data_IF_804014717447
#
_entry.id   IF_804014717447
#
_cell.length_a   1.000
_cell.length_b   1.000
_cell.length_c   1.000
_cell.angle_alpha   90.00
_cell.angle_beta   90.00
_cell.angle_gamma   90.00
#
_symmetry.space_group_name_H-M   'P 1'
#
loop_
_entity.id
_entity.type
_entity.pdbx_description
1 polymer ?
#
# COMPACT_ATOMS: atom_id res chain seq x y z
N UNK A 1 9.89 -18.93 12.55
CA UNK A 1 9.32 -17.83 13.50
C UNK A 1 10.26 -16.79 12.84
N UNK A 2 9.64 -15.83 12.13
CA UNK A 2 10.22 -14.25 12.02
C UNK A 2 10.71 -13.64 13.31
N UNK A 3 11.83 -12.74 13.08
CA UNK A 3 12.41 -12.18 13.83
C UNK A 3 12.27 -10.71 12.94
N UNK A 4 12.40 -9.12 13.65
CA UNK A 4 12.63 -8.07 12.76
C UNK A 4 13.63 -7.10 13.72
N UNK A 5 14.67 -6.75 13.16
CA UNK A 5 15.52 -6.37 13.09
C UNK A 5 15.26 -4.69 13.18
N UNK A 6 15.49 -3.66 14.20
CA UNK A 6 15.23 -2.27 13.37
C UNK A 6 16.49 -1.27 13.61
N UNK A 7 16.58 -0.39 13.30
CA UNK A 7 18.09 0.97 13.08
C UNK A 7 17.24 2.06 13.18
N UNK A 8 16.98 2.79 14.82
CA UNK A 8 16.34 4.07 14.42
C UNK A 8 15.00 3.66 14.97
N UNK A 9 14.23 2.88 14.51
CA UNK A 9 12.94 2.68 13.99
C UNK A 9 12.52 2.35 13.12
N UNK A 10 13.43 2.28 12.25
CA UNK A 10 13.21 1.64 10.97
C UNK A 10 14.16 0.26 10.76
N UNK A 11 12.91 -0.37 10.03
CA UNK A 11 13.12 -1.87 9.53
C UNK A 11 14.50 -2.33 8.96
N UNK A 12 15.29 -3.02 9.21
CA UNK A 12 16.83 -2.71 8.94
C UNK A 12 17.24 -4.13 8.36
N UNK A 13 16.70 -5.17 8.94
CA UNK A 13 16.08 -6.72 8.31
C UNK A 13 15.28 -7.47 9.06
N UNK A 14 15.25 -8.71 8.16
CA UNK A 14 13.87 -9.54 8.25
C UNK A 14 14.48 -10.64 8.13
N UNK A 15 14.41 -12.12 9.90
CA UNK A 15 14.97 -13.22 9.09
C UNK A 15 13.83 -14.19 9.69
N UNK A 16 13.43 -15.28 8.68
CA UNK A 16 11.74 -16.00 8.51
C UNK A 16 12.77 -17.69 8.51
N UNK A 17 12.70 -18.27 9.30
CA UNK A 17 13.21 -19.37 9.72
C UNK A 17 15.03 -19.38 9.27
N UNK A 18 14.82 -20.19 7.77
CA UNK A 18 16.68 -19.67 7.36
C UNK A 18 17.05 -18.21 6.51
N UNK A 19 15.99 -18.54 5.68
CA UNK A 19 16.18 -17.07 5.22
C UNK A 19 16.59 -15.57 5.90
N UNK A 20 17.43 -15.12 5.08
CA UNK A 20 17.60 -13.91 6.13
C UNK A 20 17.95 -12.57 4.95
N UNK A 21 17.07 -11.63 4.85
CA UNK A 21 16.90 -10.66 4.19
C UNK A 21 17.35 -9.31 4.69
N UNK A 22 18.26 -8.57 4.43
CA UNK A 22 18.37 -7.00 4.69
C UNK A 22 17.14 -6.59 4.12
N UNK A 23 16.27 -5.87 4.64
CA UNK A 23 15.26 -4.69 4.45
C UNK A 23 15.41 -3.31 5.10
N UNK A 24 15.70 -2.12 4.46
CA UNK A 24 15.84 -1.46 5.05
C UNK A 24 14.48 -0.41 4.48
N UNK A 25 13.22 0.00 5.52
CA UNK A 25 12.29 0.43 5.33
C UNK A 25 12.46 2.40 5.29
N UNK A 26 12.19 2.99 4.16
CA UNK A 26 12.93 4.64 4.24
C UNK A 26 11.65 5.12 3.89
N UNK A 27 11.18 6.72 4.26
CA UNK A 27 10.13 7.68 3.66
C UNK A 27 11.18 8.55 3.18
N UNK A 28 10.85 9.20 1.77
CA UNK A 28 11.11 10.16 1.28
C UNK A 28 9.75 10.70 0.48
N UNK A 29 10.41 11.62 -0.47
CA UNK A 29 9.44 12.37 -1.25
C UNK A 29 10.26 12.75 -2.11
N UNK A 30 9.50 12.33 -3.40
CA UNK A 30 10.32 13.82 -5.04
C UNK A 30 9.66 14.87 -4.77
N UNK A 31 10.20 16.17 -5.60
CA UNK A 31 9.59 17.29 -5.63
C UNK A 31 9.03 17.36 -7.00
N UNK A 32 7.64 18.07 -6.56
CA UNK A 32 6.74 18.22 -8.23
C UNK A 32 7.68 18.94 -9.27
N UNK A 33 7.56 18.74 -10.15
CA UNK A 33 8.09 19.94 -11.25
C UNK A 33 6.68 21.03 -11.66
N UNK A 34 6.81 22.47 -11.68
CA UNK A 34 6.16 23.22 -11.75
C UNK A 34 6.04 24.52 -12.39
N UNK A 35 7.18 24.25 -13.43
CA UNK A 35 7.98 25.37 -14.34
C UNK A 35 7.22 25.35 -15.70
N UNK A 36 8.27 25.88 -16.32
CA UNK A 36 7.91 26.70 -17.62
C UNK A 36 7.51 25.61 -18.82
N UNK A 37 6.82 24.20 -18.37
CA UNK A 37 6.69 23.09 -18.97
C UNK A 37 6.13 22.32 -18.63
N UNK A 38 5.53 20.82 -18.87
CA UNK A 38 4.61 19.88 -18.40
C UNK A 38 5.03 19.85 -17.02
N UNK A 39 4.31 19.99 -16.06
CA UNK A 39 3.89 20.00 -14.59
C UNK A 39 3.41 18.81 -14.00
N UNK A 40 3.99 18.84 -12.79
CA UNK A 40 3.43 17.17 -11.74
C UNK A 40 1.96 17.90 -11.89
N UNK A 41 0.75 17.23 -11.99
CA UNK A 41 -0.67 17.29 -11.47
C UNK A 41 -1.06 15.83 -11.05
N UNK A 42 -2.85 16.18 -10.98
CA UNK A 42 -3.39 14.75 -10.90
C UNK A 42 -3.43 13.97 -11.80
N UNK A 43 -3.01 13.88 -12.62
CA UNK A 43 -2.39 12.49 -13.76
C UNK A 43 -0.87 12.62 -14.14
N UNK A 44 -0.37 13.50 -13.93
CA UNK A 44 1.11 13.55 -14.34
C UNK A 44 2.23 13.12 -13.13
N UNK A 45 2.49 12.28 -13.26
CA UNK A 45 3.83 12.54 -12.38
C UNK A 45 4.91 13.11 -12.97
N UNK A 46 5.74 13.82 -12.76
CA UNK A 46 7.00 14.68 -13.03
C UNK A 46 7.86 14.68 -12.12
N UNK A 47 8.46 14.24 -11.72
CA UNK A 47 9.73 15.08 -10.70
C UNK A 47 10.55 15.92 -11.07
N UNK A 48 11.00 17.08 -9.97
CA UNK A 48 11.68 18.26 -10.43
C UNK A 48 13.01 18.21 -11.34
N UNK A 49 13.33 16.80 -11.18
CA UNK A 49 14.64 16.53 -12.29
C UNK A 49 14.08 14.95 -12.35
N UNK A 50 14.40 14.54 -14.03
CA UNK A 50 14.36 13.06 -14.37
C UNK A 50 14.70 12.39 -13.70
N UNK A 51 16.21 12.77 -13.04
CA UNK A 51 17.30 11.50 -12.23
C UNK A 51 17.20 11.88 -10.75
N UNK A 52 16.23 12.94 -10.52
CA UNK A 52 15.76 12.98 -8.82
C UNK A 52 16.40 12.05 -7.95
N UNK A 53 17.54 11.86 -7.24
CA UNK A 53 17.33 11.42 -6.10
C UNK A 53 16.11 11.56 -5.10
N UNK A 54 15.34 10.07 -4.40
CA UNK A 54 14.56 10.66 -3.07
C UNK A 54 15.27 11.44 -2.31
N UNK A 55 14.64 12.29 -1.96
CA UNK A 55 14.91 13.08 -0.61
C UNK A 55 14.13 12.60 0.49
N UNK A 56 15.12 11.79 0.93
CA UNK A 56 14.94 11.05 2.49
C UNK A 56 14.45 11.76 3.71
N UNK A 57 13.83 11.63 4.02
CA UNK A 57 13.21 12.13 5.99
C UNK A 57 13.79 11.19 6.70
N UNK A 58 14.35 11.75 8.15
CA UNK A 58 14.92 11.36 8.91
C UNK A 58 13.91 11.11 10.23
N UNK A 59 14.10 9.98 11.04
CA UNK A 59 13.42 9.11 12.02
C UNK A 59 13.68 10.51 13.21
N UNK A 60 12.88 10.48 14.10
CA UNK A 60 12.68 11.86 15.02
C UNK A 60 12.77 10.66 15.48
N UNK A 61 14.52 10.99 16.34
CA UNK A 61 14.39 9.69 17.30
C UNK A 61 13.49 9.71 18.69
N UNK A 62 13.73 11.23 19.40
CA UNK A 62 12.74 11.40 20.55
C UNK A 62 11.34 10.66 19.94
N UNK A 63 10.88 10.69 19.12
CA UNK A 63 9.37 9.86 19.12
C UNK A 63 9.36 8.75 18.90
N UNK A 64 10.57 7.49 18.74
CA UNK A 64 10.41 6.11 18.88
C UNK A 64 9.60 5.65 20.16
N UNK A 65 8.81 5.13 19.85
CA UNK A 65 7.83 4.23 20.68
C UNK A 65 7.85 2.67 20.17
N UNK A 66 7.99 1.60 21.52
CA UNK A 66 7.97 0.70 21.47
C UNK A 66 6.54 -0.09 22.51
N UNK A 67 6.07 -0.64 21.79
CA UNK A 67 4.55 -1.07 22.57
C UNK A 67 4.57 -2.67 22.20
N UNK A 68 4.60 -3.16 23.13
CA UNK A 68 4.66 -4.61 23.41
C UNK A 68 3.26 -5.86 24.47
N UNK A 69 3.08 -6.30 23.73
CA UNK A 69 2.22 -7.53 24.48
C UNK A 69 2.28 -8.57 23.94
N UNK A 70 1.74 -9.86 24.76
CA UNK A 70 1.27 -11.48 24.09
C UNK A 70 0.93 -11.39 23.05
N UNK A 71 0.20 -10.62 21.65
CA UNK A 71 -0.10 -10.73 20.46
C UNK A 71 0.88 -9.82 19.55
N UNK A 72 1.32 -8.82 19.73
CA UNK A 72 1.72 -7.55 18.84
C UNK A 72 2.98 -7.32 20.04
N UNK A 73 4.00 -6.89 19.19
CA UNK A 73 4.58 -5.70 18.99
C UNK A 73 4.27 -4.76 17.60
N UNK A 74 4.52 -3.19 18.21
CA UNK A 74 4.54 -2.22 17.75
C UNK A 74 5.75 -1.15 18.18
N UNK A 75 6.03 -0.27 17.08
CA UNK A 75 7.31 -0.13 16.83
C UNK A 75 6.56 1.86 15.83
N UNK A 76 6.85 2.47 17.15
CA UNK A 76 6.02 3.82 16.68
C UNK A 76 7.09 4.50 16.31
N UNK A 77 6.86 5.40 15.25
CA UNK A 77 7.95 6.41 14.50
C UNK A 77 7.14 7.62 14.07
N UNK A 78 8.09 8.91 14.04
CA UNK A 78 7.68 9.78 13.39
C UNK A 78 8.67 10.53 12.64
N UNK A 79 8.70 10.97 11.45
CA UNK A 79 9.36 11.46 10.16
C UNK A 79 9.00 12.95 10.26
N UNK A 80 8.59 13.72 11.08
CA UNK A 80 8.08 14.88 11.07
C UNK A 80 6.53 14.38 10.61
N UNK A 81 5.49 14.64 9.83
CA UNK A 81 4.64 14.93 9.38
C UNK A 81 3.77 13.47 8.30
N UNK A 82 4.82 12.70 8.69
CA UNK A 82 4.79 11.11 8.52
C UNK A 82 5.05 10.07 10.11
N UNK A 83 3.83 9.75 10.29
CA UNK A 83 3.66 8.31 11.86
C UNK A 83 3.62 7.18 11.21
N UNK A 84 4.56 6.63 11.82
CA UNK A 84 4.87 4.89 10.84
C UNK A 84 4.58 4.14 11.97
N UNK A 85 3.84 2.60 12.62
CA UNK A 85 3.70 1.96 13.19
C UNK A 85 3.59 0.59 12.68
N UNK A 86 5.22 -0.12 12.81
CA UNK A 86 4.95 -0.88 12.48
C UNK A 86 4.78 -2.06 13.33
N UNK A 87 3.50 -2.94 12.97
CA UNK A 87 3.13 -4.23 13.68
C UNK A 87 3.78 -5.48 13.39
N UNK A 88 4.26 -6.03 14.73
CA UNK A 88 4.57 -7.56 14.25
C UNK A 88 3.76 -8.67 15.46
N UNK A 89 2.87 -9.07 14.52
CA UNK A 89 1.74 -10.32 15.51
C UNK A 89 2.95 -11.51 15.33
N UNK A 90 2.39 -12.41 16.70
CA UNK A 90 2.70 -13.55 16.79
C UNK A 90 1.76 -14.47 16.20
N UNK A 91 3.09 -15.20 15.41
CA UNK A 91 2.83 -16.14 14.95
C UNK A 91 2.50 -15.94 13.27
N UNK A 92 2.62 -15.03 12.57
CA UNK A 92 2.30 -13.98 11.32
C UNK A 92 3.48 -14.44 10.89
N UNK A 93 3.69 -14.56 9.28
CA UNK A 93 5.01 -14.69 8.57
C UNK A 93 5.04 -13.25 7.72
N UNK A 94 4.74 -12.13 8.11
CA UNK A 94 4.56 -10.79 7.73
C UNK A 94 4.55 -9.58 8.65
N UNK A 95 5.52 -8.85 8.40
CA UNK A 95 5.46 -7.25 8.83
C UNK A 95 4.24 -6.33 8.34
N UNK A 96 3.42 -5.96 9.01
CA UNK A 96 2.11 -4.70 8.54
C UNK A 96 3.16 -3.32 9.07
N UNK A 97 3.17 -2.45 7.92
CA UNK A 97 3.15 -0.85 8.42
C UNK A 97 1.95 -0.03 8.32
N UNK A 98 1.74 0.19 9.14
CA UNK A 98 0.52 1.36 9.05
C UNK A 98 1.50 2.79 9.21
N UNK A 99 0.52 3.68 8.52
CA UNK A 99 1.09 4.76 8.27
C UNK A 99 0.01 6.19 8.13
N UNK A 100 0.60 7.14 8.47
CA UNK A 100 -0.36 8.50 8.45
C UNK A 100 0.73 9.18 7.62
N UNK A 101 0.31 10.15 6.63
CA UNK A 101 0.47 10.85 6.17
C UNK A 101 -0.03 12.38 6.48
N UNK A 102 0.03 12.92 7.39
CA UNK A 102 -0.53 14.32 7.90
C UNK A 102 -0.05 15.37 7.08
N UNK A 103 -1.11 16.41 6.68
CA UNK A 103 -0.72 17.91 6.25
C UNK A 103 0.79 18.12 5.46
N UNK A 104 0.58 17.37 4.36
CA UNK A 104 1.71 17.50 3.16
C UNK A 104 2.26 19.22 3.00
N UNK A 105 3.54 19.31 3.78
CA UNK A 105 4.28 21.09 4.00
C UNK A 105 4.17 21.41 2.84
N UNK A 106 3.50 22.53 2.28
CA UNK A 106 3.77 22.95 1.42
C UNK A 106 4.12 24.61 0.98
N UNK A 107 4.64 24.96 2.49
CA UNK A 107 5.31 26.68 2.73
C UNK A 107 6.13 27.27 2.04
N UNK A 108 7.17 26.03 1.40
CA UNK A 108 8.43 26.10 1.17
C UNK A 108 7.85 26.79 -0.37
N UNK A 109 6.64 26.26 -1.14
CA UNK A 109 5.85 26.25 -2.60
C UNK A 109 6.63 25.38 -3.23
N UNK A 110 6.69 24.04 -2.65
CA UNK A 110 7.40 22.79 -3.62
C UNK A 110 6.17 21.96 -3.07
N UNK A 111 5.63 21.49 -3.99
CA UNK A 111 4.98 20.15 -4.47
C UNK A 111 5.64 18.51 -3.76
N UNK A 112 5.35 18.17 -3.50
CA UNK A 112 5.28 16.77 -2.57
C UNK A 112 4.87 15.60 -2.99
N UNK A 113 5.26 14.60 -3.19
CA UNK A 113 5.09 13.47 -3.68
C UNK A 113 5.57 11.87 -2.92
N UNK A 114 5.17 11.41 -1.89
CA UNK A 114 5.52 11.20 -0.98
C UNK A 114 5.71 8.99 -0.99
N UNK A 115 7.05 8.79 -0.61
CA UNK A 115 6.92 7.16 -0.93
C UNK A 115 7.28 6.86 0.13
N UNK A 116 6.84 5.19 0.72
CA UNK A 116 7.30 4.56 1.06
C UNK A 116 8.01 3.42 0.36
N UNK A 117 9.64 3.15 0.79
CA UNK A 117 10.78 2.52 -0.14
C UNK A 117 11.68 1.20 0.86
N UNK A 118 11.62 0.26 0.20
CA UNK A 118 12.12 -0.72 0.70
C UNK A 118 13.44 -1.32 -0.23
N UNK A 119 14.91 -1.00 0.56
CA UNK A 119 15.67 -1.79 -0.06
C UNK A 119 16.04 -3.29 0.22
N UNK A 120 16.82 -3.68 -0.08
CA UNK A 120 17.24 -4.96 -0.28
C UNK A 120 18.13 -5.52 -0.68
N UNK A 121 18.68 -6.89 -0.13
CA UNK A 121 20.05 -7.43 -1.44
C UNK A 121 19.54 -8.22 -1.82
N UNK A 122 18.09 -8.22 -2.69
CA UNK A 122 17.36 -8.93 -3.51
C UNK A 122 18.03 -8.44 -4.96
N UNK A 123 18.69 -9.43 -5.32
CA UNK A 123 19.35 -9.12 -7.13
C UNK A 123 18.21 -9.46 -7.98
N UNK A 124 17.34 -8.51 -8.05
CA UNK A 124 16.08 -8.21 -9.01
C UNK A 124 16.34 -8.17 -10.57
N UNK A 125 17.66 -8.14 -10.69
CA UNK A 125 18.26 -7.39 -12.80
C UNK A 125 17.14 -6.61 -12.77
N UNK A 126 17.05 -5.58 -12.42
CA UNK A 126 15.91 -4.12 -12.95
C UNK A 126 14.58 -5.54 -13.48
N UNK A 127 14.10 -6.25 -12.67
CA UNK A 127 13.50 -6.70 -12.82
C UNK A 127 11.92 -7.14 -11.58
N UNK A 128 10.88 -6.53 -11.88
CA UNK A 128 9.96 -6.26 -10.79
C UNK A 128 8.61 -6.53 -11.50
N UNK A 129 7.67 -7.17 -10.63
CA UNK A 129 6.31 -7.42 -11.06
C UNK A 129 4.86 -6.36 -10.27
N UNK A 130 4.06 -6.03 -10.67
CA UNK A 130 2.90 -5.27 -10.00
C UNK A 130 1.76 -6.14 -10.55
N UNK A 131 0.52 -6.17 -10.12
CA UNK A 131 -0.46 -6.78 -10.40
C UNK A 131 -1.30 -6.01 -11.60
N UNK A 132 -1.82 -6.55 -12.49
CA UNK A 132 -3.19 -6.03 -12.83
C UNK A 132 -4.74 -6.11 -12.55
N UNK A 133 -5.02 -5.26 -11.39
CA UNK A 133 -6.49 -5.10 -11.05
C UNK A 133 -6.16 -6.01 -10.00
N UNK A 134 -6.10 -6.41 -9.04
CA UNK A 134 -5.54 -7.35 -8.53
C UNK A 134 -5.51 -9.08 -8.52
N UNK A 135 -5.22 -9.02 -10.09
CA UNK A 135 -5.19 -10.55 -11.02
C UNK A 135 -3.47 -10.77 -11.14
N UNK A 136 -3.63 -11.24 -12.52
CA UNK A 136 -1.98 -11.52 -13.22
C UNK A 136 -1.19 -10.34 -12.50
N UNK A 137 0.22 -11.31 -12.07
CA UNK A 137 1.45 -10.07 -12.32
C UNK A 137 2.49 -10.22 -13.25
N UNK A 138 2.29 -8.64 -14.00
CA UNK A 138 3.03 -7.96 -14.84
C UNK A 138 4.49 -8.23 -14.83
N UNK A 139 5.05 -8.88 -15.71
CA UNK A 139 6.64 -8.51 -15.32
C UNK A 139 6.73 -7.02 -15.91
N UNK A 140 7.02 -6.49 -15.30
CA UNK A 140 8.09 -5.04 -14.95
C UNK A 140 9.73 -5.18 -15.75
N UNK A 141 10.36 -4.31 -16.34
CA UNK A 141 11.99 -3.80 -16.46
C UNK A 141 11.87 -2.66 -16.73
N UNK A 142 12.72 -2.38 -15.56
CA UNK A 142 13.11 -0.63 -15.33
C UNK A 142 14.12 -0.21 -17.41
N UNK A 143 13.17 1.14 -17.52
CA UNK A 143 13.61 1.65 -18.53
C UNK A 143 13.73 0.98 -19.98
N UNK A 144 12.57 -0.14 -20.09
CA UNK A 144 12.39 -1.28 -21.17
C UNK A 144 10.53 -0.67 -21.50
N UNK A 145 10.89 -1.33 -23.10
CA UNK A 145 9.04 -1.88 -23.39
C UNK A 145 9.19 -2.76 -24.52
N UNK A 146 8.55 -3.54 -24.23
CA UNK A 146 8.41 -5.23 -25.16
C UNK A 146 7.98 -4.66 -26.54
N UNK A 147 7.20 -3.38 -26.45
CA UNK A 147 6.85 -3.22 -28.01
C UNK A 147 7.19 -2.31 -28.83
N UNK A 148 8.30 -1.26 -28.27
CA UNK A 148 8.91 -0.49 -29.25
C UNK A 148 10.31 -0.79 -28.63
N UNK A 149 11.23 0.37 -29.18
CA UNK A 149 12.61 0.68 -29.44
C UNK A 149 12.62 1.89 -27.89
N UNK A 150 12.62 1.89 -26.81
CA UNK A 150 12.16 2.87 -25.55
C UNK A 150 13.33 3.90 -25.55
N UNK A 151 13.30 4.86 -25.61
CA UNK A 151 14.26 6.43 -25.49
C UNK A 151 13.77 6.58 -23.81
N UNK A 152 14.36 6.64 -23.31
CA UNK A 152 13.88 7.14 -21.47
C UNK A 152 14.37 8.42 -21.76
N UNK A 153 13.44 9.37 -21.64
CA UNK A 153 13.25 10.86 -21.20
C UNK A 153 13.06 10.95 -19.55
N UNK A 154 12.16 10.58 -18.75
CA UNK A 154 11.49 10.37 -17.18
C UNK A 154 12.67 9.01 -17.10
N UNK A 155 13.48 8.53 -16.30
CA UNK A 155 13.66 7.34 -15.77
C UNK A 155 13.01 6.89 -14.40
N UNK A 156 12.60 7.97 -13.77
CA UNK A 156 11.77 7.63 -12.42
C UNK A 156 10.00 7.94 -12.64
N UNK A 157 9.76 8.30 -13.52
CA UNK A 157 8.16 8.63 -13.95
C UNK A 157 7.86 7.44 -14.54
N UNK A 158 8.89 7.35 -15.94
CA UNK A 158 8.21 6.32 -16.99
C UNK A 158 8.79 5.35 -16.41
N UNK A 159 8.98 4.71 -15.05
CA UNK A 159 9.36 3.38 -14.38
C UNK A 159 7.91 3.23 -13.15
N UNK A 160 7.23 4.03 -13.19
CA UNK A 160 5.90 3.53 -12.04
C UNK A 160 4.98 3.10 -13.24
N UNK A 161 4.26 2.21 -12.07
CA UNK A 161 3.28 1.33 -12.49
C UNK A 161 1.92 0.93 -11.52
N UNK A 162 0.75 0.89 -11.85
CA UNK A 162 -0.24 1.15 -10.96
C UNK A 162 0.00 -0.79 -10.22
N UNK A 163 -0.36 -0.46 -8.86
CA UNK A 163 -0.09 -1.07 -8.18
C UNK A 163 -1.68 -1.42 -7.01
N UNK A 164 -2.21 -1.96 -7.42
CA UNK A 164 -3.75 -2.32 -6.61
C UNK A 164 -4.06 -2.88 -5.68
N UNK A 165 -3.11 -3.89 -5.87
CA UNK A 165 -2.90 -5.25 -4.55
C UNK A 165 -1.18 -5.36 -4.40
N UNK A 166 -0.43 -5.65 -4.95
CA UNK A 166 0.95 -6.27 -4.71
C UNK A 166 2.31 -5.66 -5.76
N UNK A 167 3.23 -5.58 -4.86
CA UNK A 167 4.57 -5.54 -6.29
C UNK A 167 5.48 -6.16 -5.75
N UNK A 168 6.06 -7.22 -6.08
CA UNK A 168 7.51 -7.85 -5.71
C UNK A 168 8.65 -7.92 -6.36
N UNK A 169 9.80 -8.14 -5.86
CA UNK A 169 10.51 -8.14 -6.66
C UNK A 169 11.27 -9.93 -6.02
N UNK A 170 12.21 -10.26 -7.04
CA UNK A 170 12.76 -11.84 -6.43
C UNK A 170 14.46 -12.06 -6.75
N UNK A 171 14.93 -12.85 -6.63
CA UNK A 171 15.95 -13.87 -6.72
C UNK A 171 15.70 -14.87 -7.55
N UNK A 172 15.66 -15.16 -8.74
CA UNK A 172 14.74 -15.94 -9.10
C UNK A 172 14.68 -17.12 -8.90
N UNK A 173 13.98 -17.68 -8.15
CA UNK A 173 14.26 -19.19 -7.55
C UNK A 173 14.66 -19.22 -5.86
N UNK A 174 14.66 -18.61 -5.59
CA UNK A 174 15.57 -18.49 -4.26
C UNK A 174 15.02 -17.64 -3.21
N UNK A 175 14.53 -16.33 -3.12
CA UNK A 175 14.16 -15.49 -1.97
C UNK A 175 13.38 -14.17 -3.08
N UNK A 176 11.89 -13.73 -2.55
CA UNK A 176 11.48 -12.70 -2.76
C UNK A 176 10.89 -11.75 -1.90
N UNK A 177 11.32 -10.18 -2.16
CA UNK A 177 10.52 -9.13 -1.18
C UNK A 177 9.18 -8.82 -1.81
N UNK A 178 7.76 -9.18 -1.37
CA UNK A 178 6.64 -8.61 -1.40
C UNK A 178 6.03 -7.43 -0.65
N UNK A 179 5.48 -6.38 -1.36
CA UNK A 179 4.55 -5.69 -0.35
C UNK A 179 3.47 -5.77 -0.96
N UNK A 180 2.48 -6.02 -0.19
CA UNK A 180 1.12 -5.94 -0.44
C UNK A 180 0.58 -4.53 0.30
N UNK A 181 -0.36 -3.95 -0.86
CA UNK A 181 -0.92 -2.28 -0.52
C UNK A 181 -2.76 -2.33 0.23
N UNK A 182 -3.10 -1.88 0.72
CA UNK A 182 -4.48 -1.37 1.54
C UNK A 182 -5.75 -0.73 0.36
N UNK A 183 -4.28 -0.07 -0.95
CA UNK A 183 -5.32 0.77 -2.20
C UNK A 183 -4.43 0.74 -2.94
N UNK A 184 -5.15 1.35 -4.24
CA UNK A 184 -4.30 1.30 -5.69
C UNK A 184 -4.01 2.26 -5.03
N UNK A 185 -2.04 2.50 -5.71
CA UNK A 185 -1.00 3.21 -5.35
C UNK A 185 -0.23 2.96 -6.64
N UNK A 186 0.84 3.94 -7.35
CA UNK A 186 2.04 3.52 -8.23
C UNK A 186 3.29 3.64 -7.35
N UNK A 187 3.68 2.39 -7.93
CA UNK A 187 4.56 2.10 -7.41
C UNK A 187 6.31 1.26 -8.60
N UNK A 188 7.09 1.30 -7.94
CA UNK A 188 8.44 0.98 -8.96
C UNK A 188 9.66 -0.31 -8.28
N UNK A 189 10.81 -0.16 -9.10
CA UNK A 189 11.99 -0.91 -8.74
C UNK A 189 12.84 0.25 -9.33
N UNK A 190 13.28 1.21 -9.28
CA UNK A 190 14.07 2.15 -9.85
C UNK A 190 15.25 1.47 -9.39
N UNK A 191 15.81 1.25 -8.42
CA UNK A 191 17.08 0.13 -7.96
C UNK A 191 17.34 -1.21 -7.73
N UNK A 192 18.12 -1.77 -8.10
CA UNK A 192 17.86 -3.31 -8.04
C UNK A 192 17.80 -3.67 -6.59
N UNK A 193 16.75 -4.57 -6.10
CA UNK A 193 16.83 -4.64 -5.19
C UNK A 193 15.68 -3.62 -3.97
N UNK A 194 15.48 -2.80 -4.52
CA UNK A 194 14.13 -1.85 -4.19
C UNK A 194 12.96 -2.13 -4.55
N UNK A 195 12.10 -2.32 -3.80
CA UNK A 195 10.69 -1.34 -3.98
C UNK A 195 10.53 0.08 -3.93
N UNK A 196 9.62 0.66 -4.36
CA UNK A 196 9.07 1.73 -3.71
C UNK A 196 7.28 2.36 -3.98
N UNK A 197 6.26 2.53 -2.95
CA UNK A 197 5.44 2.51 -3.23
C UNK A 197 4.96 4.74 -2.68
N UNK A 198 4.52 5.39 -3.97
CA UNK A 198 3.88 6.79 -3.68
C UNK A 198 2.44 6.59 -2.87
N UNK A 199 2.33 7.12 -1.41
CA UNK A 199 1.45 6.45 -0.78
C UNK A 199 0.24 8.08 -0.85
N UNK A 200 0.87 9.25 -0.98
CA UNK A 200 0.45 10.33 -1.03
C UNK A 200 0.98 11.39 -1.76
N UNK A 201 0.41 12.64 -2.58
CA UNK A 201 0.64 13.65 -3.45
C UNK A 201 0.37 15.02 -3.09
N UNK A 202 0.61 16.32 -2.61
CA UNK A 202 0.07 16.69 -3.26
C UNK A 202 0.76 18.05 -3.85
N UNK A 203 0.67 18.49 -5.15
CA UNK A 203 0.93 19.40 -6.22
C UNK A 203 0.53 20.58 -6.33
N UNK A 204 1.18 22.19 -6.63
CA UNK A 204 0.65 23.13 -6.62
C UNK A 204 0.17 23.86 -7.90
N UNK A 205 0.40 22.81 -8.78
CA UNK A 205 0.24 23.34 -10.34
C UNK A 205 -0.96 22.46 -10.64
N UNK A 206 -1.78 22.26 -11.63
CA UNK A 206 -2.52 21.82 -12.35
C UNK A 206 -1.65 21.47 -13.74
N UNK A 207 -1.74 20.34 -14.57
CA UNK A 207 -1.13 19.64 -15.55
C UNK A 207 -1.77 19.57 -16.70
N UNK A 208 -2.61 20.27 -16.96
CA UNK A 208 -2.51 21.10 -17.85
C UNK A 208 -3.63 19.84 -18.66
N UNK A 209 -4.43 18.75 -18.16
CA UNK A 209 -4.94 17.62 -19.06
C UNK A 209 -6.97 17.68 -18.60
N UNK A 210 -7.26 19.09 -18.43
CA UNK A 210 -8.69 19.22 -18.57
C UNK A 210 -9.16 18.97 -17.29
N UNK A 211 -8.13 18.72 -15.67
CA UNK A 211 -9.56 19.00 -14.46
C UNK A 211 -9.26 20.84 -14.17
N UNK A 212 -8.14 21.47 -14.29
CA UNK A 212 -8.22 22.62 -14.09
C UNK A 212 -8.06 23.32 -12.75
N UNK A 213 -7.35 22.54 -12.01
CA UNK A 213 -7.33 22.28 -10.90
C UNK A 213 -5.74 22.03 -10.37
N UNK A 214 -5.02 22.11 -9.43
CA UNK A 214 -3.65 21.10 -8.62
C UNK A 214 -4.37 20.12 -7.78
N UNK A 215 -3.81 19.13 -7.76
CA UNK A 215 -3.88 18.15 -6.75
C UNK A 215 -3.44 18.68 -5.39
N UNK A 216 -4.06 19.75 -4.97
CA UNK A 216 -3.96 20.31 -3.85
C UNK A 216 -5.09 19.97 -2.60
N UNK A 217 -4.96 19.28 -2.40
CA UNK A 217 -6.39 18.47 -1.74
C UNK A 217 -5.70 19.30 0.11
N UNK A 218 -7.42 19.71 0.85
CA UNK A 218 -7.17 19.85 1.71
C UNK A 218 -8.22 19.41 2.84
N UNK A 219 -8.96 19.47 4.04
CA UNK A 219 -9.75 18.97 4.74
C UNK A 219 -11.44 19.34 4.22
N UNK A 220 -11.31 20.89 3.98
CA UNK A 220 -12.55 21.16 3.55
C UNK A 220 -12.51 21.99 1.98
N UNK A 221 -13.46 22.04 1.36
CA UNK A 221 -13.43 23.16 0.15
C UNK A 221 -14.56 24.28 0.30
N UNK A 222 -14.78 25.53 0.22
CA UNK A 222 -15.61 26.21 -0.46
C UNK A 222 -16.40 25.97 -1.61
N UNK A 223 -17.59 25.37 -1.90
CA UNK A 223 -17.63 25.28 -3.56
C UNK A 223 -17.93 26.54 -4.18
N UNK A 224 -17.36 26.53 -5.32
CA UNK A 224 -17.48 27.41 -6.25
C UNK A 224 -18.57 27.01 -6.98
N UNK A 225 -20.12 27.31 -6.57
CA UNK A 225 -21.40 27.05 -7.63
C UNK A 225 -21.30 27.79 -9.13
N UNK A 226 -21.44 27.47 -10.03
CA UNK A 226 -21.87 26.10 -10.66
C UNK A 226 -21.01 25.41 -10.97
N UNK A 227 -19.13 25.63 -11.19
CA UNK A 227 -18.49 25.27 -11.68
C UNK A 227 -17.17 26.09 -11.05
N UNK A 228 -15.86 25.50 -10.59
CA UNK A 228 -14.31 26.19 -10.38
C UNK A 228 -13.79 25.36 -9.63
N UNK A 229 -12.48 25.69 -9.02
CA UNK A 229 -11.51 25.27 -8.11
C UNK A 229 -12.23 26.18 -6.67
N UNK A 230 -12.66 25.70 -5.54
CA UNK A 230 -13.22 25.72 -4.45
C UNK A 230 -11.73 26.12 -3.65
N UNK A 231 -12.08 27.53 -2.95
CA UNK A 231 -11.37 27.62 -2.06
C UNK A 231 -10.92 26.83 -0.93
N UNK A 232 -9.78 26.41 -0.71
CA UNK A 232 -8.79 25.61 0.43
C UNK A 232 -9.08 26.14 1.74
N UNK A 233 -10.05 25.13 2.22
CA UNK A 233 -9.57 24.92 3.74
C UNK A 233 -9.39 24.17 4.61
N UNK A 234 -8.13 24.97 5.80
CA UNK A 234 -8.05 23.66 6.85
C UNK A 234 -6.36 23.49 5.97
N UNK A 235 -5.68 22.65 6.85
CA UNK A 235 -4.84 22.04 6.66
C UNK A 235 -4.58 20.82 5.14
N UNK A 236 -3.35 20.48 4.60
CA UNK A 236 -3.52 19.60 3.82
C UNK A 236 -3.94 18.11 4.51
N UNK A 237 -5.03 17.35 3.48
CA UNK A 237 -5.41 15.99 3.71
C UNK A 237 -4.39 15.36 4.39
N UNK A 238 -5.54 14.58 5.33
CA UNK A 238 -4.56 14.04 6.11
C UNK A 238 -4.46 12.46 5.80
N UNK A 239 -3.87 11.35 5.16
CA UNK A 239 -4.44 10.00 4.99
C UNK A 239 -3.99 8.54 5.57
N UNK A 240 -4.40 7.99 6.15
CA UNK A 240 -4.10 6.76 6.75
C UNK A 240 -4.06 6.00 5.64
N UNK A 241 -2.97 4.83 5.66
CA UNK A 241 -2.84 3.85 4.76
C UNK A 241 -2.29 2.44 5.55
N UNK A 242 -1.90 1.24 4.62
CA UNK A 242 -1.48 0.24 5.15
C UNK A 242 -0.64 -0.78 4.37
N UNK A 243 0.86 -1.05 4.31
CA UNK A 243 1.67 -1.79 3.82
C UNK A 243 2.03 -3.44 4.30
N UNK A 244 1.48 -4.09 3.53
CA UNK A 244 2.24 -5.36 4.22
C UNK A 244 3.68 -6.26 3.81
N UNK A 245 4.52 -6.09 4.32
CA UNK A 245 5.96 -6.71 3.76
C UNK A 245 6.27 -8.28 4.14
N UNK A 246 6.27 -9.30 2.91
CA UNK A 246 6.41 -10.52 2.85
C UNK A 246 7.35 -10.94 2.48
N UNK A 247 8.74 -11.61 2.96
CA UNK A 247 10.03 -11.91 2.63
C UNK A 247 9.82 -13.36 2.25
N UNK A 248 9.87 -14.11 1.58
CA UNK A 248 9.79 -15.78 1.16
C UNK A 248 11.04 -16.32 0.25
N UNK A 249 11.10 -17.97 0.76
CA UNK A 249 12.04 -18.35 -0.17
C UNK A 249 10.94 -18.83 -1.56
N UNK A 250 11.91 -18.72 -2.70
CA UNK A 250 11.03 -18.66 -3.55
C UNK A 250 10.06 -17.61 -4.22
N UNK A 251 8.98 -17.96 -5.04
CA UNK A 251 8.20 -16.72 -5.63
C UNK A 251 7.40 -16.03 -4.83
N UNK A 252 7.54 -14.56 -5.28
CA UNK A 252 7.05 -13.46 -4.91
C UNK A 252 5.29 -13.33 -5.22
N UNK A 253 4.83 -14.02 -6.21
CA UNK A 253 3.52 -14.18 -6.89
C UNK A 253 2.78 -15.51 -5.57
N UNK A 254 3.26 -16.57 -4.94
CA UNK A 254 2.88 -17.11 -4.14
C UNK A 254 2.73 -16.15 -3.14
N UNK A 255 4.03 -15.63 -2.52
CA UNK A 255 4.01 -15.02 -1.04
C UNK A 255 2.81 -13.86 -1.55
N UNK A 256 2.73 -13.28 -2.49
CA UNK A 256 1.41 -12.04 -2.68
C UNK A 256 0.00 -12.75 -2.36
N UNK A 257 -0.11 -14.01 -3.07
CA UNK A 257 -1.35 -14.51 -2.90
C UNK A 257 -1.46 -15.30 -1.97
N UNK A 258 -0.76 -15.70 -1.08
CA UNK A 258 -1.21 -16.06 0.44
C UNK A 258 -1.54 -15.20 1.02
N UNK A 259 -1.11 -13.60 0.65
CA UNK A 259 -1.86 -12.51 1.42
C UNK A 259 -3.25 -11.93 1.66
N UNK A 260 -3.30 -11.87 0.01
CA UNK A 260 -4.06 -11.20 -0.61
C UNK A 260 -5.74 -11.04 -0.03
N UNK A 261 -6.55 -12.20 0.22
CA UNK A 261 -7.66 -12.60 0.95
C UNK A 261 -7.59 -11.55 1.97
N UNK A 262 -6.74 -11.83 3.03
CA UNK A 262 -6.62 -11.25 4.06
C UNK A 262 -6.55 -9.38 4.05
N UNK A 263 -5.87 -8.77 3.43
CA UNK A 263 -6.07 -7.56 3.18
C UNK A 263 -7.65 -6.85 2.13
N UNK A 264 -8.41 -7.80 1.44
CA UNK A 264 -9.58 -7.50 1.32
C UNK A 264 -10.56 -7.90 2.21
N UNK A 265 -10.62 -9.06 2.65
CA UNK A 265 -11.93 -9.13 3.13
C UNK A 265 -11.65 -9.36 4.88
N UNK A 266 -11.23 -8.14 5.33
CA UNK A 266 -10.94 -8.22 7.26
C UNK A 266 -12.25 -8.80 7.82
N UNK A 267 -11.44 -9.07 8.86
CA UNK A 267 -12.62 -9.58 9.68
C UNK A 267 -13.61 -8.52 9.79
N UNK A 268 -14.82 -8.23 10.01
CA UNK A 268 -16.12 -7.63 10.02
C UNK A 268 -16.79 -7.71 11.38
N UNK A 269 -16.66 -6.71 12.57
CA UNK A 269 -16.17 -6.44 13.46
C UNK A 269 -17.69 -6.00 14.32
N UNK A 270 -18.91 -6.86 14.33
CA UNK A 270 -20.44 -5.76 15.03
C UNK A 270 -20.21 -5.99 16.32
N UNK A 271 -21.16 -4.32 16.74
CA UNK A 271 -21.20 -4.29 18.61
C UNK A 271 -22.71 -4.20 18.22
N UNK A 272 -23.33 -4.94 19.08
CA UNK A 272 -24.76 -4.39 19.85
C UNK A 272 -24.86 -4.04 21.30
N UNK A 273 -26.15 -3.69 21.33
CA UNK A 273 -26.11 -3.70 22.96
C UNK A 273 -27.45 -4.31 23.31
N UNK A 274 -27.74 -4.84 24.35
CA UNK A 274 -28.65 -5.05 25.37
C UNK A 274 -28.94 -4.56 26.38
N UNK A 275 -30.26 -4.46 26.39
CA UNK A 275 -30.53 -3.85 28.51
C UNK A 275 -30.66 -4.80 29.09
N UNK A 276 -30.18 -6.04 28.42
CA UNK A 276 -30.21 -7.31 29.59
C UNK A 276 -28.64 -7.39 29.48
N UNK A 277 -27.92 -7.80 30.46
CA UNK A 277 -26.46 -8.40 30.78
C UNK A 277 -26.63 -9.62 30.13
N UNK A 278 -26.15 -9.98 29.09
CA UNK A 278 -25.71 -11.00 28.43
C UNK A 278 -24.07 -11.93 28.92
N UNK A 279 -24.35 -12.55 29.56
CA UNK A 279 -23.50 -13.26 30.33
C UNK A 279 -22.94 -14.11 29.33
N UNK A 280 -23.68 -14.79 28.31
CA UNK A 280 -22.86 -15.91 27.71
C UNK A 280 -23.61 -15.87 25.94
N UNK A 281 -22.53 -15.80 25.31
CA UNK A 281 -22.70 -15.05 23.71
C UNK A 281 -24.32 -16.61 23.14
N UNK A 282 -23.89 -17.97 23.91
CA UNK A 282 -24.94 -18.54 23.48
C UNK A 282 -26.31 -18.21 23.90
N UNK A 283 -26.44 -17.25 24.68
CA UNK A 283 -28.08 -16.40 24.92
C UNK A 283 -28.15 -15.54 23.81
N UNK A 284 -27.78 -15.45 22.88
CA UNK A 284 -28.04 -13.87 21.81
C UNK A 284 -28.71 -15.02 20.32
N UNK A 285 -28.70 -16.62 20.42
CA UNK A 285 -29.79 -16.68 19.54
C UNK A 285 -29.22 -16.79 17.97
N UNK A 286 -27.80 -16.33 17.66
CA UNK A 286 -27.76 -17.13 15.99
C UNK A 286 -26.09 -17.70 16.13
N UNK A 287 -26.52 -18.67 15.91
CA UNK A 287 -25.20 -19.63 15.47
C UNK A 287 -24.91 -19.25 14.04
N UNK A 288 -23.21 -19.47 13.79
CA UNK A 288 -23.12 -18.67 12.51
C UNK A 288 -23.55 -19.95 11.70
N UNK A 289 -24.05 -18.78 10.71
CA UNK A 289 -24.60 -19.32 9.49
C UNK A 289 -23.19 -19.86 8.86
N UNK A 290 -22.93 -20.98 8.65
CA UNK A 290 -21.06 -21.53 7.71
C UNK A 290 -22.11 -22.07 6.37
N UNK A 291 -21.92 -21.07 5.16
CA UNK A 291 -22.21 -21.62 4.36
C UNK A 291 -21.61 -23.28 3.79
N UNK A 292 -20.57 -23.16 4.12
CA UNK A 292 -19.66 -24.43 4.23
C UNK A 292 -19.53 -25.02 5.22
N UNK A 293 -20.49 -25.66 5.70
CA UNK A 293 -20.49 -26.36 6.95
C UNK A 293 -19.26 -27.40 7.62
N UNK A 294 -18.66 -27.94 6.44
CA UNK A 294 -17.14 -28.51 7.58
C UNK A 294 -16.14 -28.50 6.21
N UNK A 295 -16.21 -27.28 5.17
CA UNK A 295 -15.43 -27.31 3.75
C UNK A 295 -14.31 -26.31 4.04
N UNK A 296 -13.37 -25.89 4.51
CA UNK A 296 -12.28 -24.55 4.17
C UNK A 296 -11.82 -25.05 2.45
N UNK A 297 -12.70 -24.20 1.68
CA UNK A 297 -10.94 -24.14 0.83
C UNK A 297 -10.29 -23.72 0.40
N UNK A 298 -9.53 -24.61 -0.75
CA UNK A 298 -7.95 -24.02 -0.29
C UNK A 298 -7.25 -22.85 -0.68
N UNK A 299 -6.36 -22.77 0.11
CA UNK A 299 -5.57 -20.78 0.10
C UNK A 299 -5.33 -20.31 -1.28
N UNK A 300 -5.72 -21.18 -2.20
CA UNK A 300 -5.54 -20.14 -4.09
C UNK A 300 -6.95 -20.07 -4.43
N UNK A 301 -7.50 -20.29 -3.50
CA UNK A 301 -9.48 -20.19 -3.89
C UNK A 301 -9.73 -19.69 -2.89
N UNK A 302 -10.50 -17.98 -3.62
CA UNK A 302 -11.25 -17.22 -3.16
C UNK A 302 -12.50 -16.90 -3.42
N UNK A 303 -13.71 -16.80 -2.23
CA UNK A 303 -15.05 -16.58 -2.56
C UNK A 303 -15.40 -15.52 -2.90
N UNK A 304 -15.01 -14.98 -4.26
CA UNK A 304 -15.61 -13.06 -4.91
C UNK A 304 -16.92 -12.85 -4.75
N UNK A 305 -17.73 -13.63 -5.03
CA UNK A 305 -18.67 -13.42 -5.11
C UNK A 305 -19.80 -14.51 -4.69
N UNK A 306 -20.87 -13.87 -4.29
CA UNK A 306 -22.08 -14.68 -3.17
C UNK A 306 -23.07 -13.97 -3.27
N UNK A 307 -24.29 -13.84 -4.72
CA UNK A 307 -25.08 -12.92 -4.13
C UNK A 307 -26.65 -13.90 -4.96
N UNK A 308 -27.61 -13.78 -3.92
CA UNK A 308 -28.92 -13.97 -3.91
C UNK A 308 -29.77 -12.89 -5.23
N UNK A 309 -29.82 -13.74 -6.05
CA UNK A 309 -30.11 -12.78 -7.30
C UNK A 309 -31.81 -12.62 -7.46
N UNK A 310 -33.33 -13.77 -6.92
CA UNK A 310 -34.17 -13.89 -7.23
C UNK A 310 -34.32 -15.06 -6.06
N UNK A 311 -35.24 -14.81 -5.42
CA UNK A 311 -35.99 -15.96 -5.17
C UNK A 311 -37.86 -16.04 -5.35
N UNK A 312 -38.07 -17.30 -6.12
CA UNK A 312 -39.15 -17.64 -7.15
C UNK A 312 -40.25 -17.93 -5.81
N UNK A 313 -41.81 -17.73 -6.54
CA UNK A 313 -42.19 -17.78 -5.45
C UNK A 313 -42.88 -19.14 -4.76
N UNK A 314 -42.26 -19.92 -5.79
CA UNK A 314 -42.00 -21.40 -5.08
C UNK A 314 -40.94 -21.79 -4.18
N UNK A 315 -40.49 -21.18 -3.60
CA UNK A 315 -39.10 -21.29 -2.73
C UNK A 315 -37.86 -21.31 -3.57
N UNK A 316 -37.55 -21.40 -4.85
CA UNK A 316 -36.43 -21.56 -5.53
C UNK A 316 -35.94 -20.63 -5.13
N UNK A 317 -34.08 -20.30 -5.05
CA UNK A 317 -33.94 -19.49 -5.29
C UNK A 317 -32.38 -19.49 -6.04
N UNK A 318 -32.05 -18.45 -6.77
CA UNK A 318 -30.99 -18.04 -7.87
C UNK A 318 -29.83 -17.59 -7.44
N UNK A 319 -28.59 -18.06 -7.09
CA UNK A 319 -27.69 -17.73 -6.43
C UNK A 319 -26.51 -17.23 -7.84
N UNK A 320 -25.76 -16.39 -7.36
CA UNK A 320 -24.30 -16.17 -8.50
C UNK A 320 -23.50 -16.03 -7.17
N UNK A 321 -22.38 -16.97 -7.64
CA UNK A 321 -21.17 -17.78 -6.95
C UNK A 321 -19.93 -17.53 -7.65
N UNK A 322 -19.07 -17.02 -7.27
CA UNK A 322 -17.90 -16.62 -8.00
C UNK A 322 -16.38 -17.42 -7.07
N UNK A 323 -16.02 -18.07 -7.43
CA UNK A 323 -14.65 -18.33 -6.74
C UNK A 323 -13.15 -18.02 -7.65
#
# INVERSE_FOLDING_TARGET
>A
RMKVYFERGMISKIVMDDLKMDVLAEWGYYTSFDGDSQDSGAYIFRPAMPDQELKILKPISSSIKIIENKLVKEIHVSFGWIHQIVKIYRGKNYVDVEYTVDNIPIHDQIGKEIVHRLRSNIRSNSTFYTDSNGREFQKRQRSMRQSWDFIEFEPIAGNYYPVNTAIFIEDTGKASLTVLTDRSQGGSSLKNGSIELMVHRRTLKDDGRGVGEALNETESIHANEPYGDGSRIGDGLAITGFHRIVIADGSGASAARAEMDAMFSPLLLFAGNSDRRVENYSETEELPIHLLSDYILPDNVQLLTVKLLSTNSNGSSRLLIRL
#
